data_IF_984688853614
#
_entry.id   IF_984688853614
#
_cell.length_a   1.000
_cell.length_b   1.000
_cell.length_c   1.000
_cell.angle_alpha   90.00
_cell.angle_beta   90.00
_cell.angle_gamma   90.00
#
_symmetry.space_group_name_H-M   'P 1'
#
loop_
_entity.id
_entity.type
_entity.pdbx_description
1 polymer ?
#
# COMPACT_ATOMS: atom_id res chain seq x y z
N UNK A 1 -18.50 38.10 -34.42
CA UNK A 1 -16.85 38.42 -33.28
C UNK A 1 -17.56 37.97 -31.58
N UNK A 2 -18.52 38.09 -30.79
CA UNK A 2 -19.14 37.62 -29.27
C UNK A 2 -18.91 36.43 -29.33
N UNK A 3 -19.57 35.63 -29.93
CA UNK A 3 -20.08 34.45 -30.23
C UNK A 3 -18.54 33.60 -30.14
N UNK A 4 -17.78 33.83 -30.84
CA UNK A 4 -16.12 33.49 -30.89
C UNK A 4 -15.44 33.84 -29.30
N UNK A 5 -15.41 35.15 -28.79
CA UNK A 5 -14.73 35.23 -27.65
C UNK A 5 -15.44 34.25 -26.41
N UNK A 6 -17.05 34.34 -27.03
CA UNK A 6 -18.04 33.29 -25.49
C UNK A 6 -16.94 31.59 -25.44
N UNK A 7 -16.81 31.40 -26.37
CA UNK A 7 -16.18 29.93 -27.25
C UNK A 7 -15.36 29.81 -26.40
N UNK A 8 -14.06 30.73 -26.82
CA UNK A 8 -12.54 30.86 -25.67
C UNK A 8 -12.57 31.02 -24.25
N UNK A 9 -13.66 31.62 -23.98
CA UNK A 9 -13.99 31.95 -22.42
C UNK A 9 -14.30 30.88 -21.74
N UNK A 10 -15.46 29.98 -22.22
CA UNK A 10 -15.40 28.44 -22.05
C UNK A 10 -14.30 27.65 -22.19
N UNK A 11 -14.09 27.38 -23.01
CA UNK A 11 -12.70 26.43 -23.42
C UNK A 11 -11.43 26.96 -22.19
N UNK A 12 -11.03 28.03 -21.85
CA UNK A 12 -10.61 28.31 -20.94
C UNK A 12 -10.82 27.60 -19.33
N UNK A 13 -12.34 28.07 -19.83
CA UNK A 13 -12.39 27.78 -18.30
C UNK A 13 -12.52 26.36 -17.87
N UNK A 14 -13.19 25.49 -18.97
CA UNK A 14 -12.84 23.82 -19.27
C UNK A 14 -11.76 23.88 -18.96
N UNK A 15 -10.50 24.12 -19.78
CA UNK A 15 -9.04 23.71 -19.20
C UNK A 15 -8.43 23.74 -17.95
N UNK A 16 -8.95 24.92 -17.48
CA UNK A 16 -8.69 25.10 -16.28
C UNK A 16 -9.42 23.96 -15.31
N UNK A 17 -10.50 23.72 -14.96
CA UNK A 17 -11.05 22.87 -14.14
C UNK A 17 -11.01 21.27 -13.99
N UNK A 18 -10.11 20.80 -15.96
CA UNK A 18 -9.72 19.86 -15.57
C UNK A 18 -8.54 20.33 -15.05
N UNK A 19 -7.77 20.59 -15.59
CA UNK A 19 -6.58 20.81 -14.79
C UNK A 19 -6.44 20.75 -13.31
N UNK A 20 -7.21 21.55 -13.06
CA UNK A 20 -7.28 21.86 -11.33
C UNK A 20 -7.77 20.66 -11.02
N UNK A 21 -8.92 19.92 -11.24
CA UNK A 21 -9.03 18.40 -10.82
C UNK A 21 -8.14 17.52 -11.38
N UNK A 22 -7.37 17.60 -12.03
CA UNK A 22 -5.88 16.93 -12.39
C UNK A 22 -5.39 16.82 -11.09
N UNK A 23 -4.67 18.24 -10.91
CA UNK A 23 -3.62 18.50 -9.81
C UNK A 23 -4.02 18.30 -8.58
N UNK A 24 -5.55 18.14 -8.53
CA UNK A 24 -6.02 17.81 -7.07
C UNK A 24 -6.08 16.66 -7.11
N UNK A 25 -6.32 15.52 -8.18
CA UNK A 25 -6.29 13.82 -7.66
C UNK A 25 -4.54 13.66 -7.55
N UNK A 26 -3.65 14.25 -8.57
CA UNK A 26 -2.50 13.98 -8.09
C UNK A 26 -1.82 14.16 -6.68
N UNK A 27 -2.32 15.26 -5.83
CA UNK A 27 -2.33 15.84 -5.02
C UNK A 27 -2.69 14.64 -3.93
N UNK A 28 -4.20 14.23 -3.79
CA UNK A 28 -4.61 13.13 -3.07
C UNK A 28 -3.63 11.91 -2.77
N UNK A 29 -3.31 11.37 -4.17
CA UNK A 29 -2.65 10.27 -4.49
C UNK A 29 -1.32 10.62 -3.40
N UNK A 30 -0.47 11.32 -3.95
CA UNK A 30 0.55 11.52 -3.24
C UNK A 30 0.68 11.51 -1.61
N UNK A 31 -0.33 12.26 -1.08
CA UNK A 31 -0.82 12.48 0.46
C UNK A 31 -0.86 10.49 1.09
N UNK A 32 -1.70 10.10 0.05
CA UNK A 32 -2.21 8.55 0.61
C UNK A 32 -0.71 7.29 0.27
N UNK A 33 0.64 7.70 -0.89
CA UNK A 33 1.54 7.33 -0.96
C UNK A 33 2.32 7.36 0.36
N UNK A 34 2.45 8.73 1.10
CA UNK A 34 3.14 9.13 1.94
C UNK A 34 2.93 8.32 3.49
N UNK A 35 1.38 7.79 3.28
CA UNK A 35 1.25 7.57 4.91
C UNK A 35 1.43 5.86 4.91
N UNK A 36 1.30 5.40 3.82
CA UNK A 36 1.61 3.78 3.68
C UNK A 36 3.35 2.99 3.37
N UNK A 37 3.58 4.18 2.49
CA UNK A 37 5.05 3.54 2.48
C UNK A 37 5.98 4.02 3.75
N UNK A 38 6.63 2.58 3.63
CA UNK A 38 7.67 2.72 5.02
C UNK A 38 9.04 3.68 4.66
N UNK A 39 8.84 4.30 5.95
CA UNK A 39 10.11 5.03 5.89
C UNK A 39 11.21 4.51 5.90
N UNK A 40 12.79 4.99 5.75
CA UNK A 40 13.98 4.18 5.62
C UNK A 40 14.28 3.74 7.44
N UNK A 41 13.71 4.32 8.09
CA UNK A 41 14.00 4.17 9.39
C UNK A 41 12.55 3.20 10.37
N UNK A 42 11.73 2.91 9.57
CA UNK A 42 10.41 2.06 10.20
C UNK A 42 10.98 0.83 10.68
N UNK A 43 10.55 0.34 11.83
CA UNK A 43 10.45 -0.67 12.41
C UNK A 43 9.45 -1.50 11.95
N UNK A 44 8.25 -0.79 11.68
CA UNK A 44 6.99 -1.54 11.65
C UNK A 44 7.02 -2.69 11.13
N UNK A 45 5.88 -3.54 11.26
CA UNK A 45 5.62 -4.89 10.66
C UNK A 45 4.09 -4.90 10.01
N UNK A 46 3.47 -4.48 8.92
CA UNK A 46 2.12 -4.71 8.52
C UNK A 46 2.06 -5.72 7.25
N UNK A 47 1.18 -6.25 7.71
CA UNK A 47 0.64 -7.35 5.87
C UNK A 47 -0.66 -6.82 5.75
N UNK A 48 -0.70 -6.63 4.09
CA UNK A 48 -2.05 -6.68 3.67
C UNK A 48 -2.61 -7.98 2.93
N UNK A 49 -3.98 -8.37 3.60
CA UNK A 49 -3.89 -9.90 3.36
C UNK A 49 -5.70 -10.07 2.81
N UNK A 50 -6.12 -11.03 2.55
CA UNK A 50 -7.38 -11.21 3.05
C UNK A 50 -7.79 -12.64 3.55
N UNK A 51 -8.70 -12.61 4.15
CA UNK A 51 -9.92 -13.91 4.92
C UNK A 51 -9.32 -15.53 3.85
N UNK A 52 -9.86 -15.24 2.83
CA UNK A 52 -9.98 -16.25 1.89
C UNK A 52 -8.53 -16.29 0.82
N UNK A 53 -7.47 -16.37 1.55
CA UNK A 53 -6.27 -16.47 0.88
C UNK A 53 -5.35 -17.43 1.61
N UNK A 54 -5.31 -19.03 1.21
CA UNK A 54 -4.51 -19.83 1.61
C UNK A 54 -3.08 -19.40 1.87
N UNK A 55 -2.18 -18.51 0.98
CA UNK A 55 -1.16 -17.65 1.32
C UNK A 55 -1.16 -16.98 2.59
N UNK A 56 -2.03 -16.40 2.63
CA UNK A 56 -2.32 -15.34 3.90
C UNK A 56 -2.30 -15.54 5.16
N UNK A 57 -3.07 -16.95 4.81
CA UNK A 57 -3.20 -17.63 6.32
C UNK A 57 -1.94 -18.48 6.67
N UNK A 58 -1.12 -19.13 5.88
CA UNK A 58 0.56 -19.17 6.10
C UNK A 58 1.38 -18.26 6.38
N UNK A 59 0.80 -17.33 5.98
CA UNK A 59 2.03 -15.71 6.39
C UNK A 59 1.52 -15.58 7.88
N UNK A 60 0.31 -15.71 8.43
CA UNK A 60 -0.81 -15.28 9.20
C UNK A 60 -0.21 -16.00 10.36
N UNK A 61 -0.18 -17.85 9.98
CA UNK A 61 0.97 -18.19 10.84
C UNK A 61 2.32 -18.39 11.12
N UNK A 62 3.42 -18.54 10.52
CA UNK A 62 4.32 -18.04 10.77
C UNK A 62 4.55 -17.05 11.78
N UNK A 63 3.82 -15.91 10.80
CA UNK A 63 4.51 -14.55 11.55
C UNK A 63 4.34 -14.76 13.25
N UNK A 64 2.91 -15.67 13.51
CA UNK A 64 2.58 -16.24 15.05
C UNK A 64 3.62 -16.80 15.68
N UNK A 65 3.97 -18.07 14.93
CA UNK A 65 4.82 -18.96 15.20
C UNK A 65 6.08 -17.94 15.83
N UNK A 66 6.41 -17.07 15.46
CA UNK A 66 7.56 -16.38 15.29
C UNK A 66 7.72 -15.64 16.33
N UNK A 67 6.08 -15.52 17.10
CA UNK A 67 5.98 -14.21 17.92
C UNK A 67 6.24 -12.83 17.52
N UNK A 68 6.26 -12.96 16.55
CA UNK A 68 6.15 -11.75 15.66
C UNK A 68 5.10 -10.74 15.82
N UNK A 69 5.02 -9.44 16.15
CA UNK A 69 3.90 -8.57 16.42
C UNK A 69 3.40 -7.88 15.23
N UNK A 70 2.42 -7.95 14.92
CA UNK A 70 2.56 -7.21 13.33
C UNK A 70 0.90 -6.43 13.35
N UNK A 71 0.58 -5.43 12.58
CA UNK A 71 -0.72 -5.38 11.90
C UNK A 71 -0.75 -5.50 11.03
N UNK A 72 -2.71 -6.77 10.93
CA UNK A 72 -3.34 -7.43 9.52
C UNK A 72 -4.06 -6.35 9.21
N UNK A 73 -4.03 -5.85 7.98
CA UNK A 73 -5.10 -5.22 7.34
C UNK A 73 -5.92 -5.90 6.25
N UNK A 74 -7.14 -6.59 6.27
CA UNK A 74 -8.02 -6.95 5.13
C UNK A 74 -8.06 -6.26 4.08
N UNK A 75 -7.39 -6.16 2.70
CA UNK A 75 -7.61 -5.25 1.44
C UNK A 75 -9.37 -5.43 0.90
N UNK A 76 -9.63 -6.27 1.25
CA UNK A 76 -10.88 -5.81 0.66
C UNK A 76 -12.06 -5.39 1.89
N UNK A 77 -12.27 -5.86 3.12
CA UNK A 77 -12.88 -5.12 4.03
C UNK A 77 -12.55 -4.09 4.69
N UNK A 78 -11.33 -3.59 4.94
CA UNK A 78 -10.69 -2.65 5.38
C UNK A 78 -10.44 -1.04 5.00
N UNK A 79 -10.83 -0.04 5.62
CA UNK A 79 -10.14 0.92 4.43
C UNK A 79 -8.50 1.60 4.62
N UNK A 80 -8.43 1.39 5.62
CA UNK A 80 -6.48 1.32 5.60
C UNK A 80 -5.95 -0.06 5.08
N UNK A 81 -6.52 -1.00 4.80
CA UNK A 81 -6.03 -2.31 3.96
C UNK A 81 -6.11 -1.52 2.50
N UNK A 82 -7.59 -0.92 1.94
CA UNK A 82 -7.67 -0.86 0.52
C UNK A 82 -6.51 0.43 0.13
N UNK A 83 -6.47 1.47 0.84
CA UNK A 83 -5.95 2.36 1.14
C UNK A 83 -4.03 2.38 0.48
N UNK A 84 -3.43 1.04 1.46
CA UNK A 84 -2.19 0.91 1.45
C UNK A 84 -1.71 -0.26 0.39
N UNK A 85 -3.41 -1.10 0.05
CA UNK A 85 -2.44 -2.24 -1.26
C UNK A 85 -2.24 -0.98 -2.40
N UNK A 86 -3.38 -0.10 -2.49
CA UNK A 86 -3.63 0.64 -3.72
C UNK A 86 -2.07 1.62 -3.72
N UNK A 87 -1.70 2.15 -2.49
CA UNK A 87 -0.46 3.57 -2.57
C UNK A 87 0.76 2.17 -2.67
N UNK A 88 0.86 1.37 -2.54
CA UNK A 88 1.97 0.19 -2.40
C UNK A 88 2.05 -0.76 -3.51
N UNK A 89 1.08 -0.13 -4.31
CA UNK A 89 0.71 -0.54 -6.17
C UNK A 89 0.84 -2.01 -6.16
N UNK A 90 0.36 -2.90 -5.24
CA UNK A 90 0.32 -4.16 -5.29
C UNK A 90 -0.58 -4.54 -6.17
N UNK A 91 -0.10 -5.74 -6.63
CA UNK A 91 -1.17 -6.50 -7.53
C UNK A 91 -1.79 -7.71 -7.36
N UNK A 92 -1.49 -7.98 -6.29
CA UNK A 92 -1.66 -9.22 -5.25
C UNK A 92 -1.68 -9.64 -4.16
N UNK A 93 -1.97 -10.82 -3.25
CA UNK A 93 -1.57 -10.48 -2.09
C UNK A 93 -1.56 -12.47 -1.66
N UNK A 94 -0.75 -12.04 -0.54
CA UNK A 94 -0.26 -11.13 0.46
C UNK A 94 0.87 -10.06 0.00
N UNK A 95 0.81 -8.99 0.68
CA UNK A 95 1.88 -7.87 0.68
C UNK A 95 2.29 -7.64 2.38
N UNK A 96 3.76 -7.68 2.38
CA UNK A 96 4.13 -6.99 3.87
C UNK A 96 4.84 -6.07 3.83
N UNK A 97 4.50 -5.21 4.57
CA UNK A 97 5.51 -4.07 4.64
C UNK A 97 6.47 -4.41 6.20
N UNK A 98 7.67 -4.80 5.86
CA UNK A 98 8.30 -5.09 7.40
C UNK A 98 9.77 -3.96 6.85
N UNK A 99 9.37 -3.13 8.28
CA UNK A 99 10.35 -2.11 8.43
C UNK A 99 10.71 -1.01 7.37
N UNK A 100 11.62 -1.15 6.70
CA UNK A 100 11.58 0.03 5.26
C UNK A 100 11.50 -1.22 4.08
N UNK A 101 11.23 -2.32 4.31
CA UNK A 101 11.10 -3.39 2.93
C UNK A 101 9.69 -3.88 2.60
N UNK A 102 9.25 -4.00 1.23
CA UNK A 102 7.87 -4.02 0.88
C UNK A 102 8.58 -5.39 0.18
N UNK A 103 7.56 -6.52 0.46
CA UNK A 103 7.49 -8.01 -0.06
C UNK A 103 6.47 -8.05 -0.33
N UNK A 104 6.48 -8.73 -1.97
CA UNK A 104 4.95 -8.54 -2.61
C UNK A 104 5.14 -10.54 -3.05
N UNK A 105 3.77 -10.95 -2.25
CA UNK A 105 3.50 -12.17 -2.27
C UNK A 105 4.22 -13.01 -0.98
N UNK A 106 3.91 -14.34 -0.70
CA UNK A 106 4.67 -15.51 0.23
C UNK A 106 5.70 -15.54 0.03
N UNK A 107 6.86 -14.30 0.05
CA UNK A 107 8.10 -14.92 -0.59
C UNK A 107 9.18 -15.37 0.85
N UNK A 108 9.27 -16.15 1.26
CA UNK A 108 9.83 -16.71 2.66
C UNK A 108 11.05 -15.76 2.70
N UNK A 109 12.32 -16.56 1.94
CA UNK A 109 13.35 -16.19 1.55
C UNK A 109 13.60 -13.90 2.20
N UNK A 110 12.51 -13.46 1.55
CA UNK A 110 12.85 -11.99 1.32
C UNK A 110 12.06 -11.35 2.70
N UNK A 111 10.95 -12.66 3.55
CA UNK A 111 10.50 -12.20 4.56
C UNK A 111 11.60 -12.26 5.92
N UNK A 112 11.76 -13.55 5.58
CA UNK A 112 13.20 -13.70 6.58
C UNK A 112 14.38 -12.86 6.89
N UNK A 113 14.61 -12.66 5.39
CA UNK A 113 15.99 -11.40 5.59
C UNK A 113 15.11 -10.16 5.82
N UNK A 114 14.22 -9.29 5.59
CA UNK A 114 13.48 -8.24 6.03
C UNK A 114 13.64 -8.28 7.60
N UNK A 115 12.91 -9.71 8.19
CA UNK A 115 12.76 -9.58 9.83
C UNK A 115 14.24 -9.34 10.78
N UNK A 116 15.13 -10.14 9.83
CA UNK A 116 16.45 -10.45 10.49
C UNK A 116 17.13 -9.20 10.34
N UNK A 117 17.29 -8.25 9.53
CA UNK A 117 17.30 -6.47 9.34
C UNK A 117 16.65 -5.54 10.35
N UNK A 118 15.85 -6.61 11.05
CA UNK A 118 15.17 -5.71 12.51
C UNK A 118 15.49 -6.50 13.32
N UNK A 119 15.96 -7.25 13.91
CA UNK A 119 16.24 -8.23 14.91
C UNK A 119 15.51 -9.41 15.03
N UNK A 120 14.17 -9.72 14.38
CA UNK A 120 13.27 -10.49 14.35
C UNK A 120 13.54 -11.83 14.30
N UNK A 121 13.62 -12.77 15.16
CA UNK A 121 13.93 -14.14 14.38
C UNK A 121 12.65 -15.07 13.66
N UNK A 122 12.94 -15.05 12.59
CA UNK A 122 11.65 -16.15 12.00
C UNK A 122 11.53 -17.44 11.89
N UNK A 123 10.70 -18.46 12.49
CA UNK A 123 10.28 -19.74 12.93
C UNK A 123 9.26 -19.88 11.76
N UNK A 124 9.08 -19.91 11.12
CA UNK A 124 8.08 -20.43 10.63
C UNK A 124 6.89 -22.00 10.84
N UNK A 125 5.80 -21.92 10.69
CA UNK A 125 5.10 -22.78 11.31
C UNK A 125 5.31 -24.06 9.91
N UNK A 126 5.91 -25.38 10.45
CA UNK A 126 6.01 -26.48 9.68
C UNK A 126 5.19 -27.21 9.34
#
# INVERSE_FOLDING_TARGET
MAMTRRIIIIRRILLGSALFLALLRLGMDRCAALVHRPSKTSTKIVSYTTERCPYCKKLRRDLAASAISYKDYDVEKTLQGQLGFWALRARGIPVSVIGPKIVYGYRIEEIQKALADLGYPYRPAD
#
